data_IF_767732912328
#
_entry.id   IF_767732912328
#
_cell.length_a   1.000
_cell.length_b   1.000
_cell.length_c   1.000
_cell.angle_alpha   90.00
_cell.angle_beta   90.00
_cell.angle_gamma   90.00
#
_symmetry.space_group_name_H-M   'P 1'
#
loop_
_entity.id
_entity.type
_entity.pdbx_description
1 polymer ?
#
# COMPACT_ATOMS: atom_id res chain seq x y z
N UNK A 1 31.06 -51.15 23.46
CA UNK A 1 30.03 -50.44 23.59
C UNK A 1 29.43 -50.17 24.34
N UNK A 2 29.57 -49.82 25.45
CA UNK A 2 28.44 -49.87 27.32
C UNK A 2 27.23 -49.12 26.51
N UNK A 3 25.62 -50.01 27.16
CA UNK A 3 24.48 -49.50 26.77
C UNK A 3 24.53 -48.75 28.08
N UNK A 4 24.14 -47.72 28.26
CA UNK A 4 24.22 -46.90 29.62
C UNK A 4 22.67 -47.11 29.89
N UNK A 5 21.96 -47.98 30.69
CA UNK A 5 20.51 -47.82 31.15
C UNK A 5 20.41 -46.97 31.67
N UNK A 6 19.60 -45.75 31.48
CA UNK A 6 18.77 -45.34 32.13
C UNK A 6 17.74 -45.20 33.18
N UNK A 7 18.09 -45.39 34.09
CA UNK A 7 17.40 -45.64 35.73
C UNK A 7 16.62 -44.56 36.08
N UNK A 8 15.37 -44.86 36.01
CA UNK A 8 14.24 -43.80 36.40
C UNK A 8 14.42 -43.69 37.86
N UNK A 9 14.05 -42.80 38.71
CA UNK A 9 14.49 -42.71 40.19
C UNK A 9 13.39 -43.21 40.62
N UNK A 10 13.42 -44.51 41.71
CA UNK A 10 12.36 -44.97 42.49
C UNK A 10 11.49 -44.39 43.29
N UNK A 11 11.60 -43.06 43.32
CA UNK A 11 10.85 -42.26 44.11
C UNK A 11 9.05 -41.67 43.32
N UNK A 12 9.17 -42.16 42.07
CA UNK A 12 8.16 -42.20 41.19
C UNK A 12 7.05 -43.28 41.26
N UNK A 13 7.75 -44.32 41.14
CA UNK A 13 6.74 -45.85 41.28
C UNK A 13 6.43 -45.73 42.82
N UNK A 14 6.52 -45.35 43.30
CA UNK A 14 5.90 -45.18 45.13
C UNK A 14 4.56 -44.45 45.03
N UNK A 15 4.49 -43.23 44.24
CA UNK A 15 3.61 -42.37 44.10
C UNK A 15 2.29 -42.97 42.93
N UNK A 16 2.68 -43.56 41.78
CA UNK A 16 2.00 -44.11 41.19
C UNK A 16 1.28 -45.31 42.04
N UNK A 17 1.51 -46.51 42.31
CA UNK A 17 1.35 -47.18 43.15
C UNK A 17 0.29 -46.90 44.20
N UNK A 18 0.04 -45.98 45.07
CA UNK A 18 -0.46 -45.40 45.56
C UNK A 18 -1.81 -45.68 45.33
N UNK A 19 -2.04 -44.90 43.83
CA UNK A 19 -3.13 -44.35 43.01
C UNK A 19 -3.91 -46.15 42.17
N UNK A 20 -3.31 -46.73 42.09
CA UNK A 20 -3.85 -47.71 41.49
C UNK A 20 -3.21 -47.76 40.19
N UNK A 21 -2.71 -47.06 39.63
CA UNK A 21 -2.26 -46.93 38.42
C UNK A 21 -0.91 -47.56 37.81
N UNK A 22 -1.10 -48.81 37.35
CA UNK A 22 -0.31 -49.31 36.48
C UNK A 22 0.61 -48.71 35.79
N UNK A 23 2.37 -48.79 36.16
CA UNK A 23 3.53 -48.14 34.95
C UNK A 23 3.52 -48.55 34.01
N UNK A 24 2.43 -49.50 33.16
CA UNK A 24 1.76 -49.54 31.76
C UNK A 24 0.77 -48.30 31.48
N UNK A 25 -0.21 -47.49 32.44
CA UNK A 25 -0.69 -46.45 32.25
C UNK A 25 -0.20 -45.49 32.21
N UNK A 26 1.06 -45.05 33.13
CA UNK A 26 1.49 -44.06 32.96
C UNK A 26 2.36 -43.86 31.87
N UNK A 27 3.02 -44.86 31.49
CA UNK A 27 3.78 -45.16 29.81
C UNK A 27 3.42 -44.82 28.83
N UNK A 28 1.93 -45.16 28.72
CA UNK A 28 0.98 -44.95 27.89
C UNK A 28 0.29 -43.55 27.69
N UNK A 29 0.14 -42.85 29.02
CA UNK A 29 -0.14 -41.15 28.95
C UNK A 29 1.26 -40.40 28.34
N UNK A 30 2.25 -40.96 28.96
CA UNK A 30 3.30 -40.38 28.29
C UNK A 30 3.65 -40.43 27.13
N UNK A 31 3.98 -41.22 26.47
CA UNK A 31 3.32 -41.69 25.05
C UNK A 31 2.46 -40.70 24.38
N UNK A 32 1.01 -40.88 24.42
CA UNK A 32 -0.33 -39.77 24.16
C UNK A 32 0.06 -38.20 24.62
N UNK A 33 0.83 -37.73 25.67
CA UNK A 33 1.25 -36.53 25.70
C UNK A 33 2.43 -36.23 25.06
N UNK A 34 3.23 -37.15 24.64
CA UNK A 34 4.45 -36.95 23.56
C UNK A 34 4.42 -36.65 22.24
N UNK A 35 3.19 -37.37 21.69
CA UNK A 35 2.19 -37.56 20.22
C UNK A 35 1.71 -36.33 19.97
N UNK A 36 0.94 -35.61 21.57
CA UNK A 36 -0.41 -34.69 21.07
C UNK A 36 1.17 -33.66 21.25
N UNK A 37 1.91 -33.21 22.21
CA UNK A 37 2.65 -32.02 22.15
C UNK A 37 3.45 -31.77 20.08
N UNK A 38 4.26 -33.12 19.96
CA UNK A 38 4.48 -33.19 18.98
C UNK A 38 3.82 -32.70 17.44
N UNK A 39 2.04 -33.31 17.54
CA UNK A 39 1.25 -33.19 16.73
C UNK A 39 0.32 -31.80 16.95
N UNK A 40 0.79 -31.21 18.05
CA UNK A 40 -0.05 -29.20 18.14
C UNK A 40 0.78 -28.69 17.10
N UNK A 41 1.94 -28.01 17.18
CA UNK A 41 2.80 -27.22 16.48
C UNK A 41 2.56 -27.36 14.74
N UNK A 42 2.44 -28.67 13.95
CA UNK A 42 1.71 -28.39 12.36
C UNK A 42 0.43 -28.13 12.57
N UNK A 43 -0.76 -27.98 13.32
CA UNK A 43 -1.95 -27.26 13.23
C UNK A 43 -2.07 -26.05 12.85
N UNK A 44 -1.09 -25.05 14.01
CA UNK A 44 -1.18 -23.72 13.16
C UNK A 44 -0.31 -22.94 11.80
N UNK A 45 0.01 -23.85 11.33
CA UNK A 45 0.54 -23.61 10.07
C UNK A 45 0.37 -23.89 8.98
N UNK A 46 -0.86 -24.63 8.89
CA UNK A 46 -1.62 -25.49 7.81
C UNK A 46 -2.97 -23.99 7.34
N UNK A 47 -2.86 -23.23 8.44
CA UNK A 47 -3.95 -22.25 7.98
C UNK A 47 -3.45 -21.07 7.53
N UNK A 48 -2.29 -20.69 8.20
CA UNK A 48 -1.46 -19.20 7.10
C UNK A 48 -0.73 -19.63 6.17
N UNK A 49 -0.87 -20.51 6.01
CA UNK A 49 0.25 -21.04 4.76
C UNK A 49 -1.40 -20.90 3.53
N UNK A 50 -2.36 -21.19 3.49
CA UNK A 50 -3.42 -20.95 2.82
C UNK A 50 -3.84 -19.84 2.85
N UNK A 51 -3.83 -18.48 3.63
CA UNK A 51 -3.68 -17.21 3.37
C UNK A 51 -3.15 -16.74 3.06
N UNK A 52 -1.38 -16.88 2.79
CA UNK A 52 -0.50 -16.56 2.21
C UNK A 52 -0.48 -17.28 0.58
N UNK A 53 -1.11 -18.24 0.27
CA UNK A 53 -1.32 -18.41 -1.35
C UNK A 53 -2.47 -18.00 -1.62
N UNK A 54 -3.59 -17.29 -0.77
CA UNK A 54 -4.81 -16.77 -1.71
C UNK A 54 -4.30 -15.21 -1.84
N UNK A 55 -3.69 -14.54 -0.94
CA UNK A 55 -2.96 -13.78 -1.26
C UNK A 55 -2.03 -12.79 -2.22
N UNK A 56 -1.19 -14.22 -2.11
CA UNK A 56 -0.20 -14.31 -3.70
C UNK A 56 -1.24 -14.55 -4.89
N UNK A 57 -1.81 -15.25 -5.35
CA UNK A 57 -2.59 -15.05 -6.08
C UNK A 57 -3.62 -13.90 -7.04
N UNK A 58 -3.98 -13.69 -5.33
CA UNK A 58 -4.56 -11.81 -5.79
C UNK A 58 -3.67 -11.20 -5.83
N UNK A 59 -2.48 -11.38 -5.50
CA UNK A 59 -1.55 -10.19 -6.36
C UNK A 59 -0.89 -10.19 -7.18
N UNK A 60 -0.70 -11.50 -7.98
CA UNK A 60 -0.71 -11.62 -9.36
C UNK A 60 -1.52 -11.34 -10.44
N UNK A 61 -2.80 -11.44 -10.43
CA UNK A 61 -4.11 -11.00 -10.99
C UNK A 61 -3.91 -9.46 -10.96
N UNK A 62 -3.84 -9.13 -10.05
CA UNK A 62 -3.68 -7.47 -10.06
C UNK A 62 -2.20 -6.94 -10.71
N UNK A 63 -1.49 -7.68 -10.64
CA UNK A 63 -0.40 -7.70 -11.13
C UNK A 63 -0.13 -7.68 -12.76
N UNK A 64 -0.89 -8.45 -12.87
CA UNK A 64 -0.90 -8.71 -14.97
C UNK A 64 -1.85 -8.31 -15.49
N UNK A 65 -3.16 -7.34 -14.68
CA UNK A 65 -3.99 -6.55 -15.18
C UNK A 65 -3.11 -4.98 -15.59
N UNK A 66 -2.25 -4.76 -13.99
CA UNK A 66 -1.24 -3.49 -14.42
C UNK A 66 -0.46 -3.47 -15.32
N UNK A 67 -0.26 -4.44 -15.37
CA UNK A 67 0.99 -5.14 -17.00
C UNK A 67 0.45 -4.59 -18.17
N UNK A 68 -1.13 -5.48 -18.14
CA UNK A 68 -1.63 -5.31 -19.44
C UNK A 68 -2.27 -4.00 -19.78
N UNK A 69 -2.67 -3.30 -18.81
CA UNK A 69 -2.98 -1.46 -18.80
C UNK A 69 -1.96 -0.81 -19.31
N UNK A 70 -1.12 -1.04 -19.01
CA UNK A 70 0.64 -0.34 -19.25
C UNK A 70 1.00 -0.91 -20.51
N UNK A 71 0.97 -2.02 -21.19
CA UNK A 71 1.71 -2.27 -22.45
C UNK A 71 0.05 -1.56 -23.56
N UNK A 72 -1.12 -1.44 -23.36
CA UNK A 72 -1.82 -1.21 -23.83
C UNK A 72 -1.98 0.64 -23.95
N UNK A 73 -1.27 1.15 -22.84
CA UNK A 73 -0.91 2.88 -22.71
C UNK A 73 -0.04 3.14 -23.90
N UNK A 74 1.75 2.11 -23.82
CA UNK A 74 2.65 1.87 -24.28
C UNK A 74 2.48 2.11 -25.64
N UNK A 75 1.70 0.59 -26.30
CA UNK A 75 0.71 1.02 -27.70
C UNK A 75 0.19 2.44 -28.35
N UNK A 76 -0.42 2.97 -27.38
CA UNK A 76 -1.19 4.14 -27.94
C UNK A 76 -0.12 5.03 -28.01
N UNK A 77 0.51 5.51 -27.03
CA UNK A 77 1.94 6.35 -26.74
C UNK A 77 2.85 6.22 -27.81
N UNK A 78 2.98 4.78 -28.50
CA UNK A 78 3.62 4.80 -29.81
C UNK A 78 2.94 5.38 -30.91
N UNK A 79 2.17 5.41 -31.36
CA UNK A 79 1.11 5.91 -32.39
C UNK A 79 1.75 7.07 -32.74
N UNK A 80 2.15 8.22 -33.70
CA UNK A 80 2.60 9.25 -33.57
C UNK A 80 1.49 10.07 -33.89
N UNK A 81 0.22 10.34 -34.06
CA UNK A 81 -0.46 10.88 -34.19
C UNK A 81 -1.29 11.28 -32.89
N UNK A 82 -1.26 10.53 -32.24
CA UNK A 82 -1.77 10.23 -30.62
C UNK A 82 -0.93 11.01 -29.52
N UNK A 83 0.51 11.20 -30.05
CA UNK A 83 1.42 11.91 -29.74
C UNK A 83 1.09 13.19 -29.98
N UNK A 84 0.92 13.67 -31.40
CA UNK A 84 0.77 15.01 -31.77
C UNK A 84 -0.41 15.44 -31.27
N UNK A 85 -1.65 14.62 -31.16
CA UNK A 85 -2.97 15.79 -30.29
C UNK A 85 -2.95 15.33 -29.27
N UNK A 86 -2.18 15.15 -28.31
CA UNK A 86 -2.31 15.44 -27.00
C UNK A 86 -1.06 16.48 -27.13
N UNK A 87 -0.01 16.59 -27.26
CA UNK A 87 1.07 17.85 -27.27
C UNK A 87 0.30 18.87 -27.65
N UNK A 88 -0.59 18.79 -28.86
CA UNK A 88 -1.49 20.13 -28.91
C UNK A 88 -2.52 20.21 -27.56
N UNK A 89 -3.11 19.60 -27.24
CA UNK A 89 -4.55 19.96 -26.36
C UNK A 89 -3.88 19.95 -24.89
N UNK A 90 -2.63 19.13 -24.45
CA UNK A 90 -1.81 19.81 -23.45
C UNK A 90 -1.00 21.19 -23.12
N UNK A 91 -0.01 21.07 -24.17
CA UNK A 91 1.13 21.66 -24.26
C UNK A 91 0.99 22.47 -24.93
N UNK A 92 -0.08 22.97 -25.40
CA UNK A 92 -0.15 24.03 -26.52
C UNK A 92 1.07 23.68 -27.88
N UNK A 93 1.18 22.96 -27.90
CA UNK A 93 2.70 22.71 -29.23
C UNK A 93 1.90 22.49 -30.50
N UNK A 94 2.27 22.86 -31.10
CA UNK A 94 2.53 23.34 -32.80
C UNK A 94 3.45 23.03 -33.63
N UNK A 95 3.09 22.55 -34.81
CA UNK A 95 4.04 21.73 -35.95
C UNK A 95 4.95 23.02 -36.55
N UNK A 96 6.16 23.04 -37.17
CA UNK A 96 6.95 23.83 -37.53
C UNK A 96 6.45 24.34 -38.78
N UNK A 97 6.00 25.44 -38.97
CA UNK A 97 5.00 26.11 -39.92
C UNK A 97 3.88 26.67 -39.74
N UNK A 98 3.01 25.71 -38.65
CA UNK A 98 1.99 26.55 -38.10
C UNK A 98 2.26 27.68 -37.19
N UNK A 99 1.32 28.67 -37.19
CA UNK A 99 1.17 29.59 -36.60
C UNK A 99 0.20 29.38 -35.49
N UNK A 100 1.06 30.13 -34.18
CA UNK A 100 -0.20 29.73 -32.71
C UNK A 100 -0.66 31.06 -32.74
N UNK A 101 -2.02 31.58 -32.32
CA UNK A 101 -2.63 32.56 -32.23
C UNK A 101 -2.89 32.87 -30.64
N UNK A 102 -2.16 33.41 -29.45
CA UNK A 102 -2.46 33.54 -28.25
C UNK A 102 -3.58 35.33 -28.09
N UNK A 103 -4.49 34.81 -27.97
CA UNK A 103 -5.49 36.20 -27.18
C UNK A 103 -5.14 36.67 -26.20
N UNK A 104 -3.95 38.19 -26.30
CA UNK A 104 -3.32 38.56 -25.19
C UNK A 104 -4.39 39.55 -25.50
N UNK A 105 -5.87 40.17 -24.61
CA UNK A 105 -6.74 41.02 -24.67
C UNK A 105 -7.85 41.08 -24.16
N UNK A 106 -8.81 40.06 -23.86
CA UNK A 106 -9.54 39.68 -23.38
C UNK A 106 -9.42 39.56 -21.45
N UNK A 107 -10.04 41.02 -21.24
CA UNK A 107 -10.00 40.99 -19.21
C UNK A 107 -10.59 39.42 -18.95
N UNK A 108 -10.13 38.35 -18.67
CA UNK A 108 -11.26 37.60 -18.35
C UNK A 108 -12.52 38.05 -17.51
N UNK A 109 -13.78 38.20 -17.80
CA UNK A 109 -14.83 37.89 -17.55
C UNK A 109 -14.71 36.54 -16.28
N UNK A 110 -14.20 36.66 -15.00
CA UNK A 110 -13.89 35.94 -14.31
C UNK A 110 -15.34 35.74 -14.11
N UNK A 111 -15.96 34.80 -14.25
CA UNK A 111 -17.66 34.41 -13.49
C UNK A 111 -17.59 34.30 -12.02
N UNK A 112 -18.27 35.20 -11.07
CA UNK A 112 -18.30 35.01 -9.85
C UNK A 112 -18.43 33.70 -9.66
N UNK A 113 -19.53 33.18 -9.99
CA UNK A 113 -19.87 31.96 -9.82
C UNK A 113 -18.37 30.69 -9.65
N UNK A 114 -17.25 30.94 -10.05
CA UNK A 114 -16.45 29.86 -10.02
C UNK A 114 -15.79 29.96 -8.24
N UNK A 115 -16.81 29.36 -7.63
CA UNK A 115 -17.23 29.97 -6.57
C UNK A 115 -16.27 28.42 -5.44
N UNK A 116 -15.35 27.62 -6.38
CA UNK A 116 -14.00 27.18 -5.11
C UNK A 116 -12.53 27.72 -5.07
N UNK A 117 -12.53 28.96 -5.83
CA UNK A 117 -11.14 29.07 -5.63
C UNK A 117 -10.86 30.04 -4.93
N UNK A 118 -9.82 30.10 -3.91
CA UNK A 118 -9.86 31.36 -3.11
C UNK A 118 -9.33 31.97 -3.89
N UNK A 119 -9.53 33.57 -2.89
CA UNK A 119 -9.70 34.82 -3.31
C UNK A 119 -7.97 35.27 -3.72
N UNK A 120 -7.58 35.67 -5.40
CA UNK A 120 -5.87 35.33 -5.63
C UNK A 120 -5.90 37.35 -5.79
N UNK A 121 -5.11 37.52 -4.65
CA UNK A 121 -4.92 38.60 -4.16
C UNK A 121 -3.54 39.24 -5.23
N UNK A 122 -4.33 40.69 -5.85
CA UNK A 122 -3.31 41.17 -6.99
C UNK A 122 -2.43 42.30 -6.57
N UNK A 123 -2.42 42.57 -5.66
CA UNK A 123 -1.91 43.64 -4.67
C UNK A 123 -0.98 42.76 -4.38
N UNK A 124 0.47 42.70 -5.22
CA UNK A 124 1.66 42.52 -5.83
C UNK A 124 2.20 43.57 -5.69
N UNK A 125 3.63 44.14 -4.77
CA UNK A 125 4.50 44.90 -5.26
C UNK A 125 5.79 44.75 -6.17
N UNK A 126 5.94 45.13 -7.24
CA UNK A 126 6.73 44.86 -8.69
C UNK A 126 8.17 44.53 -8.49
N UNK A 127 8.57 43.43 -8.76
CA UNK A 127 9.76 42.97 -7.95
C UNK A 127 10.12 42.34 -6.73
N UNK A 128 9.05 41.16 -6.17
CA UNK A 128 9.41 40.79 -5.30
C UNK A 128 9.79 39.17 -5.94
N UNK A 129 10.38 38.52 -5.34
CA UNK A 129 10.86 37.03 -6.25
C UNK A 129 9.95 36.14 -6.20
N UNK A 130 9.66 34.94 -7.24
CA UNK A 130 8.59 34.34 -7.48
C UNK A 130 8.48 33.45 -6.13
N UNK A 131 8.94 33.34 -5.38
CA UNK A 131 8.84 32.23 -3.98
C UNK A 131 8.06 32.86 -2.85
N UNK A 132 8.63 34.28 -3.00
CA UNK A 132 8.12 35.04 -2.24
C UNK A 132 6.33 35.28 -2.31
N UNK A 133 5.61 35.60 -3.89
CA UNK A 133 4.61 35.27 -3.99
C UNK A 133 3.42 34.70 -3.63
N UNK A 134 4.63 32.98 -3.60
CA UNK A 134 3.70 31.49 -3.04
C UNK A 134 3.36 31.83 -1.75
N UNK A 135 4.47 31.81 -0.96
CA UNK A 135 4.27 31.85 0.32
C UNK A 135 3.32 33.05 1.09
N UNK A 136 3.33 34.25 0.64
CA UNK A 136 2.24 35.05 0.61
C UNK A 136 0.36 35.07 0.53
N UNK A 137 0.80 33.91 -0.58
CA UNK A 137 -0.63 33.68 -1.52
C UNK A 137 -1.27 32.50 -0.32
N UNK A 138 -0.35 31.78 0.23
CA UNK A 138 -0.89 30.53 1.38
C UNK A 138 -1.30 31.04 2.33
N UNK A 139 0.18 32.32 3.29
CA UNK A 139 -0.74 32.75 4.51
C UNK A 139 -2.06 33.99 4.49
N UNK A 140 -2.25 34.50 2.90
CA UNK A 140 -3.06 35.35 2.88
C UNK A 140 -4.77 34.38 2.84
N UNK A 141 -4.60 32.90 2.64
CA UNK A 141 -5.98 32.27 2.21
C UNK A 141 -6.17 31.79 4.02
N UNK A 142 -5.07 31.45 4.50
CA UNK A 142 -5.41 31.34 5.92
C UNK A 142 -6.15 32.26 6.99
N UNK A 143 -5.83 33.50 6.20
CA UNK A 143 -6.57 34.72 7.53
C UNK A 143 -7.60 35.09 6.67
N UNK A 144 -8.59 33.79 7.24
CA UNK A 144 -9.91 34.17 7.13
C UNK A 144 -10.94 35.45 7.20
N UNK A 145 -11.38 36.23 6.00
CA UNK A 145 -11.82 37.62 6.17
C UNK A 145 -12.83 37.55 7.06
N UNK A 146 -12.09 38.19 8.33
CA UNK A 146 -13.45 38.36 9.34
C UNK A 146 -14.73 39.33 8.75
N UNK A 147 -16.01 38.37 8.07
CA UNK A 147 -17.55 38.82 7.60
C UNK A 147 -18.17 40.14 8.67
N UNK A 148 -18.09 41.67 8.66
CA UNK A 148 -18.89 42.42 9.45
C UNK A 148 -20.42 41.82 9.64
#
# INVERSE_FOLDING_TARGET
>A
MKRSKISLPKTLESFAAKRGISTRLLILFLVLFIVAVTLAPPTQQYFAQRAQISALEADLDSNYKKLEAARAELQRWRDPDYVKSEARNRLHFVLPGERQYVILGVKPTIDPEAQGAAPINQDFPLGVPWYSRVISSITSVGVGVATP
#
